data_IF_205003046395
#
_entry.id   IF_205003046395
#
_cell.length_a   1.000
_cell.length_b   1.000
_cell.length_c   1.000
_cell.angle_alpha   90.00
_cell.angle_beta   90.00
_cell.angle_gamma   90.00
#
_symmetry.space_group_name_H-M   'P 1'
#
loop_
_entity.id
_entity.type
_entity.pdbx_description
1 polymer ?
#
# COMPACT_ATOMS: atom_id res chain seq x y z
N UNK A 1 -10.18 0.38 -12.38
CA UNK A 1 -9.27 -0.43 -11.14
C UNK A 1 -8.29 0.38 -10.83
N UNK A 2 -7.71 0.48 -9.75
CA UNK A 2 -6.66 0.96 -8.64
C UNK A 2 -6.02 -0.04 -8.40
N UNK A 3 -4.41 -0.20 -8.96
CA UNK A 3 -3.61 -1.18 -7.61
C UNK A 3 -2.31 -0.72 -7.63
N UNK A 4 -1.30 -1.42 -6.79
CA UNK A 4 -0.39 -0.75 -6.68
C UNK A 4 0.68 -2.05 -6.57
N UNK A 5 2.11 -2.17 -6.90
CA UNK A 5 2.72 -2.67 -6.53
C UNK A 5 4.19 -2.82 -6.35
N UNK A 6 4.45 -2.53 -5.06
CA UNK A 6 5.64 -2.18 -4.51
C UNK A 6 6.93 -2.92 -4.33
N UNK A 7 7.60 -2.39 -4.72
CA UNK A 7 9.06 -3.30 -4.37
C UNK A 7 9.93 -2.78 -3.60
N UNK A 8 10.71 -3.47 -2.65
CA UNK A 8 11.66 -2.72 -1.58
C UNK A 8 13.03 -3.38 -1.66
N UNK A 9 13.75 -1.83 -2.29
CA UNK A 9 14.67 -1.63 -2.61
C UNK A 9 15.87 -1.81 -1.26
N UNK A 10 15.81 -1.20 -0.31
CA UNK A 10 16.48 -1.12 1.05
C UNK A 10 15.73 -1.43 1.96
N UNK A 11 16.16 -1.89 3.26
CA UNK A 11 14.97 -1.48 4.74
C UNK A 11 13.83 -2.16 4.36
N UNK A 12 13.18 -2.08 5.21
CA UNK A 12 11.64 -2.97 5.64
C UNK A 12 10.49 -2.25 6.13
N UNK A 13 9.66 -2.49 5.33
CA UNK A 13 7.88 -2.00 5.21
C UNK A 13 7.18 -2.85 5.98
N UNK A 14 6.51 -1.80 6.57
CA UNK A 14 5.72 -2.69 7.38
C UNK A 14 3.96 -2.01 7.17
N UNK A 15 3.59 -2.82 6.80
CA UNK A 15 1.94 -2.42 5.75
C UNK A 15 0.78 -3.29 6.81
N UNK A 16 -0.18 -2.67 7.35
CA UNK A 16 -1.14 -2.62 7.64
C UNK A 16 -2.21 -2.55 6.52
N UNK A 17 -3.74 -3.42 6.58
CA UNK A 17 -4.53 -3.44 5.39
C UNK A 17 -6.21 -2.97 6.55
N UNK A 18 -7.16 -2.35 5.85
CA UNK A 18 -8.38 -3.20 6.57
C UNK A 18 -8.83 -3.26 4.89
N UNK A 19 -9.41 -4.67 5.41
CA UNK A 19 -9.81 -5.33 4.22
C UNK A 19 -11.55 -5.59 4.40
N UNK A 20 -11.75 -5.13 5.44
CA UNK A 20 -13.44 -4.83 6.08
C UNK A 20 -14.18 -3.30 4.91
N UNK A 21 -13.39 -2.46 5.85
CA UNK A 21 -13.76 -0.93 5.55
C UNK A 21 -13.66 -0.49 3.64
N UNK A 22 -14.63 -0.81 3.02
CA UNK A 22 -15.04 0.04 2.00
C UNK A 22 -13.98 1.26 2.14
N UNK A 23 -13.40 1.85 0.63
CA UNK A 23 -12.64 3.07 0.52
C UNK A 23 -13.57 3.68 -0.15
N UNK A 24 -14.42 3.22 -1.29
CA UNK A 24 -15.57 4.28 -1.24
C UNK A 24 -16.68 5.08 -0.01
N UNK A 25 -16.22 4.94 1.17
CA UNK A 25 -16.94 5.47 1.94
C UNK A 25 -16.33 6.63 2.64
N UNK A 26 -15.74 7.58 2.54
CA UNK A 26 -14.95 8.48 3.52
C UNK A 26 -15.60 8.69 4.45
N UNK A 27 -15.09 8.47 5.86
CA UNK A 27 -15.34 9.09 7.20
C UNK A 27 -15.57 7.81 7.85
N UNK A 28 -15.72 6.77 7.65
CA UNK A 28 -15.57 4.88 8.35
C UNK A 28 -14.24 5.31 8.79
N UNK A 29 -14.28 4.72 10.32
CA UNK A 29 -13.38 4.68 10.98
C UNK A 29 -12.68 3.30 10.34
N UNK A 30 -11.39 3.56 10.34
CA UNK A 30 -10.52 2.06 9.50
C UNK A 30 -10.14 1.35 10.67
N UNK A 31 -9.77 -0.06 10.47
CA UNK A 31 -9.65 -0.78 11.04
C UNK A 31 -8.97 -1.89 10.82
N UNK A 32 -7.46 -2.27 11.33
CA UNK A 32 -6.66 -3.20 10.70
C UNK A 32 -6.73 -3.93 11.00
N UNK A 33 -7.28 -4.94 9.80
CA UNK A 33 -7.42 -6.11 9.81
C UNK A 33 -6.40 -7.14 9.67
N UNK A 34 -5.21 -6.96 8.91
CA UNK A 34 -4.24 -7.20 8.59
C UNK A 34 -3.05 -7.04 8.83
N UNK A 35 -1.74 -6.76 9.11
CA UNK A 35 -0.21 -6.56 9.20
C UNK A 35 0.76 -7.49 8.28
N UNK A 36 1.45 -6.82 7.74
CA UNK A 36 2.80 -7.66 7.00
C UNK A 36 4.17 -6.89 7.14
N UNK A 37 5.20 -7.64 7.27
CA UNK A 37 6.29 -6.70 6.69
C UNK A 37 6.92 -7.36 5.40
N UNK A 38 7.57 -6.02 4.71
CA UNK A 38 8.18 -7.01 3.55
C UNK A 38 9.63 -6.43 3.48
N UNK A 39 10.83 -7.01 3.68
CA UNK A 39 12.06 -6.86 3.34
C UNK A 39 12.83 -6.23 1.90
N UNK A 40 14.25 -5.67 1.94
CA UNK A 40 14.60 -5.42 0.28
C UNK A 40 14.61 -7.09 -0.17
N UNK A 41 14.35 -6.87 -1.95
CA UNK A 41 14.05 -8.10 -2.48
C UNK A 41 12.34 -8.49 -2.17
N UNK A 42 11.74 -8.56 -1.58
CA UNK A 42 9.87 -8.58 -1.39
C UNK A 42 9.54 -7.20 -2.55
N UNK A 43 8.52 -8.04 -2.68
CA UNK A 43 7.25 -7.45 -3.27
C UNK A 43 5.98 -7.37 -2.87
N UNK A 44 5.06 -6.23 -2.80
CA UNK A 44 3.69 -6.39 -2.65
C UNK A 44 2.95 -5.82 -3.63
N UNK A 45 1.81 -6.38 -3.78
CA UNK A 45 0.39 -5.44 -4.62
C UNK A 45 -0.92 -5.68 -3.45
N UNK A 46 -1.07 -4.41 -3.69
CA UNK A 46 -2.43 -3.64 -3.18
C UNK A 46 -3.12 -4.01 -4.01
N UNK A 47 -3.99 -4.55 -3.21
CA UNK A 47 -5.26 -5.20 -3.87
C UNK A 47 -6.17 -4.30 -3.89
N UNK A 48 -6.53 -3.90 -5.24
CA UNK A 48 -8.13 -2.86 -5.63
C UNK A 48 -8.84 -2.76 -4.50
N UNK A 49 -9.11 -1.66 -4.04
CA UNK A 49 -10.14 -1.44 -2.91
C UNK A 49 -9.51 -1.47 -1.62
N UNK A 50 -8.74 -1.77 -1.29
CA UNK A 50 -8.09 -2.08 0.25
C UNK A 50 -7.89 -1.07 0.66
N UNK A 51 -7.69 -0.42 1.62
CA UNK A 51 -6.87 0.76 2.75
C UNK A 51 -5.81 -0.01 3.01
N UNK A 52 -4.88 0.53 2.87
CA UNK A 52 -3.51 0.20 3.37
C UNK A 52 -2.86 1.49 3.95
N UNK A 53 -1.99 1.39 5.23
CA UNK A 53 -0.71 2.30 5.68
C UNK A 53 0.58 1.61 5.55
N UNK A 54 1.59 2.22 5.46
CA UNK A 54 2.90 1.90 4.96
C UNK A 54 3.52 2.60 6.02
N UNK A 55 4.54 2.18 6.71
CA UNK A 55 5.55 2.43 7.56
C UNK A 55 6.93 1.79 7.73
N UNK A 56 7.65 2.41 8.23
CA UNK A 56 9.09 2.16 8.25
C UNK A 56 9.57 2.45 10.05
N UNK A 57 9.37 0.69 10.80
CA UNK A 57 8.97 0.31 11.96
C UNK A 57 10.77 0.04 11.94
N UNK A 58 11.79 -0.52 10.84
CA UNK A 58 13.08 -0.61 11.23
C UNK A 58 14.06 0.51 11.44
N UNK A 59 15.68 -0.25 11.93
CA UNK A 59 16.38 0.60 12.15
C UNK A 59 17.25 1.07 10.75
N UNK A 60 17.05 1.37 9.85
CA UNK A 60 17.46 1.26 8.77
C UNK A 60 16.44 2.14 7.91
N UNK A 61 17.26 3.29 6.96
CA UNK A 61 16.56 3.60 5.93
C UNK A 61 15.96 3.08 5.08
N UNK A 62 14.25 2.87 4.57
CA UNK A 62 13.33 2.19 3.72
C UNK A 62 13.61 3.17 2.52
N UNK A 63 14.14 2.26 1.65
CA UNK A 63 13.89 2.91 0.22
C UNK A 63 12.98 1.62 -1.18
N UNK A 64 12.07 2.31 -1.88
CA UNK A 64 11.18 1.18 -2.51
C UNK A 64 10.49 2.30 -3.60
N UNK A 65 10.33 1.10 -4.65
CA UNK A 65 9.68 1.76 -5.64
C UNK A 65 8.49 1.15 -6.30
N UNK A 66 7.29 2.45 -6.24
CA UNK A 66 6.19 2.33 -6.14
C UNK A 66 5.38 2.07 -7.85
N UNK A 67 4.81 1.06 -8.36
CA UNK A 67 4.41 1.26 -9.73
C UNK A 67 2.75 1.12 -9.69
N UNK A 68 1.95 1.70 -10.20
CA UNK A 68 1.09 2.35 -10.43
C UNK A 68 -0.01 1.41 -11.69
N UNK A 69 -0.75 0.81 -11.68
CA UNK A 69 -1.27 0.00 -12.69
C UNK A 69 -3.14 0.36 -12.40
N UNK A 70 -3.28 1.19 -13.56
CA UNK A 70 -4.98 1.51 -13.44
C UNK A 70 -5.35 1.64 -15.28
N UNK A 71 -6.66 1.86 -15.20
CA UNK A 71 -7.16 1.86 -16.43
C UNK A 71 -6.95 2.46 -17.60
N UNK A 72 -6.42 1.98 -18.57
CA UNK A 72 -6.33 2.99 -19.85
C UNK A 72 -7.27 4.00 -20.33
N UNK A 73 -7.05 5.49 -19.96
CA UNK A 73 -7.45 6.57 -20.33
C UNK A 73 -8.04 7.22 -19.28
N UNK A 74 -7.57 6.30 -17.76
CA UNK A 74 -7.87 6.75 -16.63
C UNK A 74 -7.30 7.40 -15.35
N UNK A 75 -7.24 8.68 -15.46
CA UNK A 75 -6.21 9.40 -14.30
C UNK A 75 -6.10 8.63 -12.86
N UNK A 76 -4.47 7.74 -12.88
CA UNK A 76 -4.54 7.77 -11.45
C UNK A 76 -4.49 8.66 -10.48
N UNK A 77 -6.03 8.98 -10.05
CA UNK A 77 -5.67 10.43 -8.78
C UNK A 77 -4.70 9.56 -7.59
N UNK A 78 -3.68 10.55 -7.36
CA UNK A 78 -3.10 10.50 -6.14
C UNK A 78 -2.96 11.79 -5.06
N UNK A 79 -3.53 11.38 -3.81
CA UNK A 79 -3.95 12.13 -3.03
C UNK A 79 -2.72 12.77 -2.24
N UNK A 80 -2.27 13.50 -2.22
CA UNK A 80 -1.51 14.38 -1.20
C UNK A 80 -1.57 14.43 0.42
#
# INVERSE_FOLDING_TARGET
MKSTCTFILKGELTVSFDENTSVDRPGTEKTVTRTETYKAGDAFLGTPNTWHNSSNQGDVELVFMVSWIGEDGMPIRVDE
#
